data_IF_047225612101
#
_entry.id   IF_047225612101
#
_cell.length_a   1.000
_cell.length_b   1.000
_cell.length_c   1.000
_cell.angle_alpha   90.00
_cell.angle_beta   90.00
_cell.angle_gamma   90.00
#
_symmetry.space_group_name_H-M   'P 1'
#
loop_
_entity.id
_entity.type
_entity.pdbx_description
1 polymer ?
#
# COMPACT_ATOMS: atom_id res chain seq x y z
N UNK A 1 11.30 -1.77 5.67
CA UNK A 1 10.99 -1.91 7.67
C UNK A 1 9.93 -1.21 8.35
N UNK A 2 9.34 -1.42 8.88
CA UNK A 2 8.50 -0.55 10.31
C UNK A 2 8.92 -1.14 11.77
N UNK A 3 10.20 -2.43 12.00
CA UNK A 3 10.78 -2.06 13.05
C UNK A 3 9.49 -3.41 13.95
N UNK A 4 10.00 -3.31 14.90
CA UNK A 4 9.15 -3.84 16.39
C UNK A 4 8.42 -2.32 16.98
N UNK A 5 7.07 -3.17 17.66
CA UNK A 5 5.97 -2.32 18.57
C UNK A 5 6.65 -1.69 19.58
N UNK A 6 6.44 -0.37 19.64
CA UNK A 6 6.53 0.22 21.11
C UNK A 6 6.54 -0.55 22.54
N UNK A 7 7.35 -0.94 23.90
CA UNK A 7 6.94 -1.27 25.03
C UNK A 7 5.10 -0.68 25.43
N UNK A 8 4.66 -1.70 25.38
CA UNK A 8 2.84 -1.29 26.31
C UNK A 8 2.08 -1.36 24.83
N UNK A 9 2.96 -1.58 23.71
CA UNK A 9 1.82 -1.66 22.16
C UNK A 9 1.70 -3.07 22.23
N UNK A 10 0.51 -3.86 22.04
CA UNK A 10 0.18 -5.38 21.77
C UNK A 10 -0.09 -5.35 20.07
N UNK A 11 0.79 -6.18 19.77
CA UNK A 11 0.49 -6.62 18.17
C UNK A 11 -0.19 -7.58 17.96
N UNK A 12 -1.20 -8.01 17.25
CA UNK A 12 -1.64 -8.89 16.74
C UNK A 12 -1.78 -8.99 15.59
N UNK A 13 -1.23 -10.22 15.40
CA UNK A 13 -0.78 -10.61 13.41
C UNK A 13 -2.38 -12.13 13.17
N UNK A 14 -3.05 -11.22 12.35
CA UNK A 14 -4.19 -12.29 11.38
C UNK A 14 -3.53 -12.80 10.27
N UNK A 15 -3.84 -13.74 10.07
CA UNK A 15 -3.09 -14.52 8.18
C UNK A 15 -4.30 -13.72 7.73
N UNK A 16 -3.87 -13.31 6.26
CA UNK A 16 -4.37 -12.06 5.61
C UNK A 16 -3.84 -12.97 4.09
N UNK A 17 -4.15 -14.17 3.06
CA UNK A 17 -2.99 -15.07 2.37
C UNK A 17 -1.93 -15.10 2.95
N UNK A 18 -0.85 -14.65 2.05
CA UNK A 18 0.40 -14.64 2.30
C UNK A 18 1.07 -13.49 3.15
N UNK A 19 0.61 -12.64 3.97
CA UNK A 19 0.90 -11.84 4.73
C UNK A 19 -0.11 -11.76 5.97
N UNK A 20 -0.21 -10.86 6.76
CA UNK A 20 -1.02 -10.53 8.10
C UNK A 20 -1.55 -9.28 8.29
N UNK A 21 -2.80 -9.18 8.46
CA UNK A 21 -3.43 -8.16 8.98
C UNK A 21 -2.43 -7.74 10.53
N UNK A 22 -2.16 -6.08 10.34
CA UNK A 22 -2.06 -6.01 11.46
C UNK A 22 -3.18 -5.15 12.28
N UNK A 23 -2.77 -5.93 13.95
CA UNK A 23 -4.03 -5.40 14.75
C UNK A 23 -3.17 -4.48 16.22
N UNK A 24 -3.58 -3.52 16.52
CA UNK A 24 -2.80 -2.61 17.49
C UNK A 24 -3.72 -2.99 18.64
N UNK A 25 -3.06 -3.12 19.92
CA UNK A 25 -3.68 -2.65 21.34
C UNK A 25 -2.93 -2.31 21.80
N UNK A 26 -3.15 -0.65 23.14
CA UNK A 26 -2.57 0.08 23.74
C UNK A 26 -2.64 1.19 24.31
N UNK A 27 -1.95 2.13 25.00
CA UNK A 27 -2.20 3.30 25.13
C UNK A 27 -2.23 4.43 24.07
N UNK A 28 -1.41 3.98 23.57
CA UNK A 28 -1.09 4.94 21.73
C UNK A 28 -1.97 4.76 20.81
N UNK A 29 -3.25 4.01 21.04
CA UNK A 29 -4.39 3.86 20.08
C UNK A 29 -5.44 4.15 20.72
N UNK A 30 -6.29 5.27 19.60
CA UNK A 30 -7.37 5.73 20.02
C UNK A 30 -8.30 5.08 20.77
N UNK A 31 -9.12 5.40 21.54
CA UNK A 31 -10.26 4.59 21.96
C UNK A 31 -11.25 4.87 21.24
N UNK A 32 -11.66 5.34 19.99
CA UNK A 32 -12.65 5.82 19.33
C UNK A 32 -12.58 6.80 17.93
N UNK A 33 -13.88 6.60 17.47
CA UNK A 33 -14.61 7.94 16.76
C UNK A 33 -15.24 8.64 17.36
N UNK A 34 -14.96 10.22 17.91
CA UNK A 34 -15.52 11.04 17.93
C UNK A 34 -17.13 10.84 17.45
N UNK A 35 -17.92 10.62 18.26
CA UNK A 35 -19.69 10.64 17.87
C UNK A 35 -19.88 9.86 16.86
N UNK A 36 -19.03 8.61 16.88
CA UNK A 36 -19.12 7.80 15.53
C UNK A 36 -18.94 6.28 16.45
N UNK A 37 -20.02 5.80 17.17
CA UNK A 37 -19.99 4.64 17.98
C UNK A 37 -20.43 3.39 16.86
N UNK A 38 -20.36 3.34 15.61
CA UNK A 38 -21.02 2.32 14.63
C UNK A 38 -19.64 2.42 14.26
N UNK A 39 -19.03 3.24 13.53
CA UNK A 39 -17.39 3.56 13.40
C UNK A 39 -16.51 2.62 14.44
N UNK A 40 -16.81 3.37 15.75
CA UNK A 40 -15.73 2.79 16.86
C UNK A 40 -16.21 0.85 16.94
N UNK A 41 -17.14 0.55 17.27
CA UNK A 41 -17.52 -0.63 16.86
C UNK A 41 -16.89 -1.80 16.40
N UNK A 42 -16.81 -1.21 14.95
CA UNK A 42 -16.55 -1.58 13.28
C UNK A 42 -15.36 -1.59 13.28
N UNK A 43 -14.36 -0.30 14.05
CA UNK A 43 -12.54 -0.32 14.43
C UNK A 43 -12.04 -1.69 15.13
N UNK A 44 -12.91 -1.56 16.17
CA UNK A 44 -11.92 -2.81 16.84
C UNK A 44 -12.29 -4.32 17.05
N UNK A 45 -11.83 -5.49 17.26
CA UNK A 45 -11.81 -6.92 17.28
C UNK A 45 -13.03 -7.43 18.59
N UNK A 46 -12.95 -8.34 18.77
CA UNK A 46 -13.61 -8.71 19.95
C UNK A 46 -12.93 -8.80 21.16
N UNK A 47 -11.67 -8.71 20.73
CA UNK A 47 -10.79 -8.34 21.80
C UNK A 47 -9.99 -7.12 22.18
N UNK A 48 -10.85 -6.28 21.84
CA UNK A 48 -10.33 -4.91 21.31
C UNK A 48 -9.01 -4.38 20.87
N UNK A 49 -8.62 -4.99 20.18
CA UNK A 49 -7.37 -4.61 19.55
C UNK A 49 -8.66 -3.58 17.97
N UNK A 50 -7.52 -3.02 18.02
CA UNK A 50 -7.85 -1.88 16.55
C UNK A 50 -7.33 -2.25 15.26
N UNK A 51 -7.65 -2.50 14.30
CA UNK A 51 -7.87 -3.06 12.82
C UNK A 51 -7.66 -1.75 11.86
N UNK A 52 -5.89 -1.30 11.82
CA UNK A 52 -5.35 -0.35 11.10
C UNK A 52 -6.07 -0.31 9.75
N UNK A 53 -5.83 -1.64 9.72
CA UNK A 53 -6.14 -2.19 7.78
C UNK A 53 -4.79 -2.68 7.41
N UNK A 54 -3.67 -1.92 8.17
CA UNK A 54 -2.33 -2.30 7.47
C UNK A 54 -1.97 -4.00 7.40
N UNK A 55 -1.12 -4.49 6.46
CA UNK A 55 -0.32 -5.81 6.39
C UNK A 55 0.95 -5.65 6.79
N UNK A 56 1.54 -6.83 7.43
CA UNK A 56 2.83 -7.22 7.02
C UNK A 56 3.63 -8.71 6.82
N UNK A 57 4.72 -8.87 7.15
CA UNK A 57 5.20 -10.19 7.01
C UNK A 57 6.77 -9.83 8.08
N UNK A 58 7.14 -10.69 8.45
CA UNK A 58 8.03 -10.54 9.27
C UNK A 58 9.29 -10.50 8.49
N UNK A 59 10.12 -9.53 9.02
CA UNK A 59 11.70 -9.27 8.15
C UNK A 59 12.21 -11.53 8.18
N UNK A 60 12.42 -11.97 8.73
CA UNK A 60 12.91 -13.08 9.10
C UNK A 60 11.57 -14.46 9.97
N UNK A 61 11.02 -14.98 9.10
CA UNK A 61 9.61 -15.82 10.09
C UNK A 61 10.63 -16.66 11.05
N UNK A 62 11.21 -16.93 11.05
CA UNK A 62 12.57 -17.68 11.85
C UNK A 62 12.85 -17.00 13.17
N UNK A 63 13.01 -15.44 13.29
CA UNK A 63 13.56 -14.56 14.13
C UNK A 63 12.46 -13.27 14.10
N UNK A 64 11.25 -13.43 14.88
CA UNK A 64 10.36 -12.14 14.91
C UNK A 64 11.17 -10.78 15.46
N UNK A 65 12.25 -11.16 16.56
CA UNK A 65 13.05 -9.98 16.55
C UNK A 65 13.39 -8.85 15.49
N UNK A 66 13.63 -9.55 14.61
CA UNK A 66 14.02 -8.47 13.60
C UNK A 66 13.21 -7.44 13.27
N UNK A 67 11.77 -7.69 13.62
CA UNK A 67 10.61 -6.84 13.42
C UNK A 67 10.07 -6.76 12.02
N UNK A 68 9.03 -6.06 11.37
CA UNK A 68 8.43 -6.45 10.49
C UNK A 68 8.25 -5.44 9.34
N UNK A 69 8.19 -6.27 8.00
CA UNK A 69 8.26 -5.09 6.69
C UNK A 69 6.87 -4.55 6.51
N UNK A 70 6.70 -4.06 5.98
CA UNK A 70 4.92 -3.22 5.45
C UNK A 70 4.60 -3.99 4.37
N UNK A 71 3.42 -4.72 3.94
CA UNK A 71 3.18 -5.50 3.20
C UNK A 71 1.75 -4.89 2.70
N UNK A 72 1.47 -3.29 2.56
CA UNK A 72 0.82 -2.60 1.95
C UNK A 72 -1.04 -2.87 2.57
N UNK A 73 -2.11 -2.21 2.26
CA UNK A 73 -3.03 -2.68 3.09
C UNK A 73 -3.84 -3.96 2.39
N UNK A 74 -4.76 -4.47 3.42
CA UNK A 74 -5.34 -5.55 3.71
C UNK A 74 -6.41 -5.45 2.63
N UNK A 75 -7.01 -4.21 2.72
CA UNK A 75 -7.88 -4.23 1.70
C UNK A 75 -7.98 -3.93 0.43
N UNK A 76 -6.97 -3.68 -0.15
CA UNK A 76 -6.17 -3.42 -1.59
C UNK A 76 -6.04 -4.38 -2.31
N UNK A 77 -5.90 -5.38 -1.52
CA UNK A 77 -5.13 -6.61 -2.43
C UNK A 77 -6.68 -7.26 -3.01
N UNK A 78 -6.45 -7.67 -4.28
CA UNK A 78 -7.84 -8.73 -5.04
C UNK A 78 -7.04 -9.77 -5.72
N UNK A 79 -8.47 -10.34 -6.28
CA UNK A 79 -7.69 -11.51 -7.08
C UNK A 79 -8.29 -10.77 -8.53
N UNK A 80 -7.89 -11.45 -9.97
CA UNK A 80 -8.34 -11.73 -10.46
C UNK A 80 -9.77 -12.51 -11.44
N UNK A 81 -10.00 -12.68 -12.39
CA UNK A 81 -10.72 -13.60 -12.87
C UNK A 81 -10.24 -14.97 -12.75
N UNK A 82 -9.03 -15.41 -13.11
CA UNK A 82 -8.35 -16.55 -13.04
C UNK A 82 -7.83 -16.67 -11.57
N UNK A 83 -8.33 -16.41 -10.39
CA UNK A 83 -8.23 -16.64 -9.62
C UNK A 83 -6.57 -15.85 -9.07
N UNK A 84 -5.73 -15.53 -10.09
CA UNK A 84 -4.68 -14.72 -9.44
C UNK A 84 -4.69 -13.54 -8.34
N UNK A 85 -4.07 -14.25 -7.37
CA UNK A 85 -4.16 -13.16 -6.17
C UNK A 85 -2.95 -12.09 -6.67
N UNK A 86 -3.65 -10.73 -6.65
CA UNK A 86 -2.79 -9.34 -6.99
C UNK A 86 -2.47 -8.86 -5.54
N UNK A 87 -0.93 -8.81 -4.78
CA UNK A 87 -0.61 -8.12 -3.75
C UNK A 87 -0.54 -6.21 -4.68
N UNK A 88 -1.45 -5.49 -4.13
CA UNK A 88 -1.56 -4.06 -4.84
C UNK A 88 -0.71 -3.51 -4.05
N UNK A 89 0.02 -3.22 -2.90
CA UNK A 89 0.94 -2.41 -2.37
C UNK A 89 2.31 -2.87 -2.85
N UNK A 90 2.91 -4.31 -2.99
CA UNK A 90 3.90 -4.48 -3.68
C UNK A 90 3.89 -4.18 -5.06
N UNK A 91 2.91 -4.34 -5.74
CA UNK A 91 3.21 -4.02 -7.07
C UNK A 91 3.03 -2.30 -7.50
N UNK A 92 2.70 -1.66 -6.48
CA UNK A 92 2.80 -0.12 -6.38
C UNK A 92 3.73 -0.03 -6.62
N UNK A 93 4.55 -0.25 -5.23
CA UNK A 93 6.25 0.04 -5.00
C UNK A 93 7.00 0.22 -6.34
N UNK A 94 6.65 -1.43 -6.59
CA UNK A 94 7.80 -2.11 -7.67
C UNK A 94 7.14 -1.01 -9.29
N UNK A 95 5.87 -1.35 -9.66
CA UNK A 95 5.72 -0.09 -11.03
C UNK A 95 6.53 1.46 -10.65
N UNK A 96 6.18 2.23 -9.64
CA UNK A 96 6.67 3.02 -9.35
C UNK A 96 8.63 3.01 -9.05
N UNK A 97 8.69 2.31 -8.96
CA UNK A 97 10.22 2.24 -8.95
C UNK A 97 10.88 1.93 -10.57
N UNK A 98 10.32 1.25 -10.98
CA UNK A 98 10.49 0.73 -12.39
C UNK A 98 10.12 1.83 -13.36
N UNK A 99 9.18 3.04 -13.06
CA UNK A 99 9.07 3.88 -13.75
C UNK A 99 9.90 5.24 -13.21
N UNK A 100 10.58 5.45 -12.13
CA UNK A 100 11.03 6.49 -11.98
C UNK A 100 12.30 6.88 -13.18
N UNK A 101 12.29 7.96 -13.08
CA UNK A 101 11.49 9.40 -12.44
C UNK A 101 10.34 9.84 -12.88
N UNK A 102 9.88 9.61 -14.38
CA UNK A 102 8.58 9.04 -15.18
C UNK A 102 7.11 9.66 -14.01
N UNK A 103 7.00 8.41 -12.84
CA UNK A 103 5.86 8.22 -12.49
C UNK A 103 5.86 8.70 -11.02
N UNK A 104 5.22 9.45 -10.53
CA UNK A 104 5.42 9.39 -9.14
C UNK A 104 4.28 9.01 -8.20
N UNK A 105 3.23 8.53 -8.49
CA UNK A 105 2.34 7.67 -7.77
C UNK A 105 1.37 6.89 -8.91
N UNK A 106 1.21 5.49 -8.55
CA UNK A 106 -0.10 4.54 -9.34
C UNK A 106 -0.86 4.15 -8.54
N UNK A 107 -2.16 3.82 -9.14
CA UNK A 107 -3.10 3.01 -8.78
C UNK A 107 -3.15 1.45 -9.63
N UNK A 108 -3.33 0.84 -8.90
CA UNK A 108 -3.47 -0.82 -9.19
C UNK A 108 -4.40 -1.25 -9.46
N UNK A 109 -5.21 -1.64 -10.59
CA UNK A 109 -6.30 -1.88 -10.70
C UNK A 109 -6.48 -3.09 -11.42
N UNK A 110 -8.00 -3.83 -11.60
CA UNK A 110 -8.29 -5.19 -12.39
C UNK A 110 -8.68 -6.24 -11.47
N UNK A 111 -9.29 -5.51 -10.30
CA UNK A 111 -10.44 -6.83 -9.47
C UNK A 111 -11.38 -7.28 -10.80
N UNK A 112 -11.13 -8.68 -10.76
CA UNK A 112 -12.39 -9.74 -11.34
C UNK A 112 -12.27 -9.51 -12.76
N UNK A 113 -11.28 -9.24 -13.06
CA UNK A 113 -10.45 -8.73 -15.08
C UNK A 113 -9.16 -9.72 -15.22
N UNK A 114 -9.28 -10.17 -16.35
CA UNK A 114 -8.11 -10.86 -17.23
C UNK A 114 -6.87 -10.40 -17.31
N UNK A 115 -6.70 -8.97 -16.20
CA UNK A 115 -5.68 -8.57 -16.09
C UNK A 115 -5.28 -7.26 -15.39
N UNK A 116 -4.00 -7.16 -14.89
CA UNK A 116 -3.55 -5.87 -14.07
C UNK A 116 -3.81 -4.39 -14.74
N UNK A 117 -4.04 -3.62 -14.68
CA UNK A 117 -3.92 -1.67 -14.78
C UNK A 117 -3.19 -1.50 -13.98
N UNK A 118 -2.79 -0.40 -14.20
CA UNK A 118 -2.24 1.05 -13.67
C UNK A 118 -2.94 2.17 -13.67
N UNK A 119 -2.89 2.96 -12.97
CA UNK A 119 -3.51 4.56 -13.14
C UNK A 119 -2.37 4.77 -12.65
N UNK A 120 -1.72 5.74 -13.21
CA UNK A 120 -0.46 6.17 -13.28
C UNK A 120 -0.60 8.15 -13.57
N UNK A 121 0.12 8.60 -12.02
CA UNK A 121 0.40 9.98 -12.33
C UNK A 121 1.57 9.97 -12.47
N UNK A 122 2.00 10.85 -13.34
CA UNK A 122 3.56 11.44 -14.28
C UNK A 122 4.28 12.62 -13.28
N UNK A 123 5.29 12.42 -13.44
CA UNK A 123 5.77 13.32 -12.25
C UNK A 123 6.40 14.46 -13.74
N UNK A 124 5.71 15.86 -13.31
CA UNK A 124 5.37 16.52 -14.56
C UNK A 124 6.95 17.80 -14.78
N UNK A 125 8.03 17.69 -13.64
CA UNK A 125 9.16 18.25 -13.72
C UNK A 125 9.95 17.30 -14.43
N UNK A 126 9.82 16.23 -14.04
CA UNK A 126 10.84 15.16 -14.15
C UNK A 126 10.61 14.69 -15.92
N UNK A 127 9.27 14.84 -16.50
CA UNK A 127 9.03 14.54 -17.49
C UNK A 127 9.32 15.76 -18.24
N UNK A 128 9.37 16.91 -18.03
CA UNK A 128 9.50 18.28 -18.78
C UNK A 128 11.37 18.15 -18.83
N UNK A 129 11.70 17.80 -18.03
CA UNK A 129 13.22 17.64 -18.26
C UNK A 129 13.94 16.57 -18.83
N UNK A 130 13.09 15.38 -18.84
CA UNK A 130 13.51 14.39 -19.90
C UNK A 130 12.87 15.05 -21.77
N UNK A 131 11.61 15.25 -21.46
CA UNK A 131 11.22 15.75 -23.07
C UNK A 131 12.63 17.30 -23.35
N UNK A 132 12.98 17.51 -22.72
CA UNK A 132 13.69 18.75 -22.92
C UNK A 132 12.76 20.38 -23.69
N UNK A 133 11.72 20.35 -22.35
CA UNK A 133 10.72 21.19 -22.75
C UNK A 133 9.98 21.89 -21.47
N UNK A 134 10.83 22.55 -21.07
CA UNK A 134 10.28 23.20 -19.59
C UNK A 134 9.15 23.98 -19.55
N UNK A 135 8.61 24.45 -20.31
CA UNK A 135 7.18 24.74 -20.33
C UNK A 135 5.84 23.80 -20.96
N UNK A 136 6.42 22.74 -21.41
CA UNK A 136 5.53 21.83 -21.98
C UNK A 136 3.99 21.52 -20.84
N UNK A 137 3.03 21.20 -21.63
CA UNK A 137 1.81 20.96 -20.90
C UNK A 137 1.91 19.56 -20.64
N UNK A 138 0.96 19.07 -19.56
CA UNK A 138 1.03 17.46 -19.00
C UNK A 138 0.83 17.04 -20.77
N UNK A 139 -0.23 17.07 -21.32
CA UNK A 139 -0.22 16.43 -22.49
C UNK A 139 0.99 16.29 -23.34
N UNK A 140 1.53 17.17 -23.50
CA UNK A 140 2.86 17.29 -24.43
C UNK A 140 3.94 16.25 -24.10
N UNK A 141 4.08 16.60 -22.38
CA UNK A 141 4.73 16.03 -22.63
C UNK A 141 4.93 14.18 -21.87
N UNK A 142 3.71 13.83 -21.87
CA UNK A 142 3.30 12.55 -21.62
C UNK A 142 3.02 11.58 -23.17
N UNK A 143 3.31 12.65 -24.41
CA UNK A 143 2.90 12.00 -25.64
C UNK A 143 4.85 12.19 -26.38
N UNK A 144 5.34 12.96 -25.33
CA UNK A 144 6.80 12.68 -25.77
C UNK A 144 7.78 11.28 -26.22
N UNK A 145 7.93 11.25 -26.88
CA UNK A 145 9.21 9.61 -27.50
C UNK A 145 10.25 9.10 -26.17
N UNK A 146 10.95 10.11 -25.60
CA UNK A 146 11.21 10.10 -24.50
C UNK A 146 10.86 10.32 -23.34
N UNK A 147 9.75 10.26 -23.31
CA UNK A 147 9.64 9.85 -22.06
C UNK A 147 8.11 8.76 -22.08
N UNK A 148 7.90 7.83 -23.20
CA UNK A 148 7.20 7.28 -23.33
C UNK A 148 7.84 5.42 -23.28
N UNK A 149 9.22 5.84 -23.59
CA UNK A 149 10.70 4.92 -23.81
C UNK A 149 10.68 4.27 -22.62
#
# INVERSE_FOLDING_TARGET
MIGLPFPGIELKMIPAGPKYELRLRGVTVTPGYYKRPDLTAAAFDEEGFYRIGDAGTFVDPDDPSQGLIFAGRVVEDFKLDTGTFVQVGSLRVAAIAAASPVIQDAVVTGQDKPFVGLLAWPNLQACRQIAGKPAATLGEVIAAPAVIA
#
